data_IF_170802275249
#
_entry.id   IF_170802275249
#
_cell.length_a   1.000
_cell.length_b   1.000
_cell.length_c   1.000
_cell.angle_alpha   90.00
_cell.angle_beta   90.00
_cell.angle_gamma   90.00
#
_symmetry.space_group_name_H-M   'P 1'
#
loop_
_entity.id
_entity.type
_entity.pdbx_description
1 polymer ?
#
# COMPACT_ATOMS: atom_id res chain seq x y z
N UNK A 1 4.90 1.63 8.74
CA UNK A 1 4.05 2.94 8.15
C UNK A 1 4.47 3.81 7.20
N UNK A 2 3.71 3.90 6.33
CA UNK A 2 4.04 5.43 5.40
C UNK A 2 2.97 6.75 6.06
N UNK A 3 4.10 7.73 6.06
CA UNK A 3 3.24 9.22 6.41
C UNK A 3 3.37 10.28 5.61
N UNK A 4 2.67 10.61 4.42
CA UNK A 4 2.57 11.55 3.58
C UNK A 4 3.36 12.75 4.13
N UNK A 5 4.02 13.57 3.41
CA UNK A 5 4.45 15.14 4.35
C UNK A 5 3.62 16.40 3.61
N UNK A 6 3.62 17.54 3.75
CA UNK A 6 3.50 18.53 3.10
C UNK A 6 4.77 18.56 1.82
N UNK A 7 4.12 18.81 0.92
CA UNK A 7 5.26 18.90 -0.29
C UNK A 7 4.62 20.30 -1.59
N UNK A 8 5.42 21.07 -1.75
CA UNK A 8 5.39 21.79 -2.55
C UNK A 8 5.53 21.46 -4.35
N UNK A 9 6.23 20.10 -4.32
CA UNK A 9 6.32 19.89 -5.33
C UNK A 9 5.51 18.44 -6.40
N UNK A 10 5.60 18.20 -7.49
CA UNK A 10 4.93 17.37 -7.91
C UNK A 10 4.46 15.92 -7.91
N UNK A 11 5.74 15.42 -7.03
CA UNK A 11 5.54 13.99 -6.41
C UNK A 11 5.31 14.58 -5.12
N UNK A 12 4.47 13.34 -4.37
CA UNK A 12 4.13 13.40 -2.94
C UNK A 12 5.69 13.34 -2.67
N UNK A 13 5.81 13.76 -0.96
CA UNK A 13 7.52 13.21 -0.10
C UNK A 13 6.68 12.50 1.15
N UNK A 14 6.92 11.19 1.32
CA UNK A 14 6.22 10.66 2.64
C UNK A 14 7.25 10.08 2.84
N UNK A 15 7.72 10.29 4.49
CA UNK A 15 8.26 9.08 5.60
C UNK A 15 8.31 7.83 6.13
N UNK A 16 9.23 7.27 6.02
CA UNK A 16 8.60 5.91 6.53
C UNK A 16 8.50 6.24 8.31
N UNK A 17 7.74 5.29 9.31
CA UNK A 17 7.44 5.22 10.51
C UNK A 17 8.33 3.99 10.84
N UNK A 18 9.51 3.75 11.32
CA UNK A 18 10.07 2.54 11.79
C UNK A 18 9.58 2.51 13.75
N UNK A 19 9.17 1.79 14.20
CA UNK A 19 8.80 1.21 15.77
C UNK A 19 9.72 0.07 16.06
N UNK A 20 9.95 -0.14 17.26
CA UNK A 20 10.87 -1.23 17.80
C UNK A 20 9.50 -1.72 18.21
N UNK A 21 9.29 -3.13 17.78
CA UNK A 21 8.34 -3.89 18.82
C UNK A 21 6.78 -4.31 17.57
N UNK A 22 5.76 -4.86 17.84
CA UNK A 22 4.70 -5.35 17.15
C UNK A 22 3.22 -4.03 17.73
N UNK A 23 3.14 -3.42 16.14
CA UNK A 23 1.38 -2.78 16.43
C UNK A 23 0.68 -3.57 17.01
N UNK A 24 -0.02 -3.78 18.29
CA UNK A 24 -1.58 -4.76 18.55
C UNK A 24 -2.76 -3.82 17.98
N UNK A 25 -3.42 -3.97 17.35
CA UNK A 25 -4.78 -3.82 16.94
C UNK A 25 -6.15 -4.45 17.93
N UNK A 26 -6.61 -4.02 18.48
CA UNK A 26 -7.79 -4.63 19.33
C UNK A 26 -8.75 -5.89 18.61
N UNK A 27 -9.24 -4.96 17.60
CA UNK A 27 -10.08 -5.53 16.90
C UNK A 27 -9.54 -6.56 16.11
N UNK A 28 -10.20 -8.03 15.36
CA UNK A 28 -9.53 -8.98 14.10
C UNK A 28 -9.82 -8.03 12.95
N UNK A 29 -10.03 -6.70 12.82
CA UNK A 29 -10.17 -5.76 11.48
C UNK A 29 -8.91 -5.92 11.18
N UNK A 30 -8.89 -5.84 9.69
CA UNK A 30 -7.90 -5.25 8.91
C UNK A 30 -7.74 -3.75 9.60
N UNK A 31 -6.13 -4.07 9.40
CA UNK A 31 -5.38 -2.37 10.08
C UNK A 31 -5.63 -1.07 9.25
N UNK A 32 -5.79 -1.79 7.73
CA UNK A 32 -5.83 -0.95 6.36
C UNK A 32 -6.86 -0.23 6.98
N UNK A 33 -6.56 1.24 6.53
CA UNK A 33 -7.25 2.37 6.86
C UNK A 33 -7.73 3.18 8.57
N UNK A 34 -7.41 2.14 9.85
CA UNK A 34 -7.52 2.30 11.05
C UNK A 34 -6.71 3.76 11.49
N UNK A 35 -7.41 4.55 12.24
CA UNK A 35 -6.71 5.15 13.43
C UNK A 35 -6.13 4.51 14.30
N UNK A 36 -4.34 4.88 14.08
CA UNK A 36 -3.55 4.27 14.97
C UNK A 36 -3.57 5.08 15.98
N UNK A 37 -3.24 6.67 15.79
CA UNK A 37 -2.98 7.81 16.77
C UNK A 37 -2.17 8.35 16.11
N UNK A 38 -1.82 9.79 17.07
CA UNK A 38 -0.82 10.62 16.83
C UNK A 38 0.30 11.16 16.31
N UNK A 39 0.48 11.78 15.32
CA UNK A 39 2.30 12.03 15.35
C UNK A 39 2.09 13.78 15.42
N UNK A 40 3.00 14.12 16.78
CA UNK A 40 3.72 15.57 16.70
C UNK A 40 5.06 16.03 17.00
N UNK A 41 5.57 17.28 16.34
CA UNK A 41 6.27 17.56 16.26
C UNK A 41 6.67 18.77 17.35
N UNK A 42 7.63 18.65 18.17
CA UNK A 42 8.10 19.48 19.29
C UNK A 42 8.63 20.50 18.86
N UNK A 43 8.76 21.25 19.16
CA UNK A 43 9.56 22.67 19.42
C UNK A 43 11.16 22.74 18.52
N UNK A 44 11.21 21.43 18.95
CA UNK A 44 12.82 21.23 18.55
C UNK A 44 13.13 20.43 17.40
N UNK A 45 11.90 20.28 16.81
CA UNK A 45 11.98 18.92 15.92
C UNK A 45 11.91 18.15 15.95
N UNK A 46 12.56 17.41 17.03
CA UNK A 46 11.29 15.75 17.36
C UNK A 46 10.63 15.45 17.41
N UNK A 47 10.17 13.99 16.26
CA UNK A 47 8.68 13.70 16.52
C UNK A 47 7.93 13.10 17.56
N UNK A 48 6.96 12.83 18.33
CA UNK A 48 6.53 12.38 19.06
C UNK A 48 5.22 11.43 18.44
N UNK A 49 5.02 10.13 18.65
CA UNK A 49 3.49 9.57 18.38
C UNK A 49 2.98 8.93 19.68
N UNK A 50 1.69 9.15 19.76
CA UNK A 50 0.66 8.59 20.56
C UNK A 50 0.22 7.52 20.27
N UNK A 51 0.07 6.42 21.10
CA UNK A 51 -0.69 5.24 19.99
C UNK A 51 -1.28 4.59 21.46
N UNK A 52 -2.89 4.63 21.25
CA UNK A 52 -3.55 4.58 22.39
C UNK A 52 -2.54 5.17 23.94
N UNK A 53 -2.48 4.52 24.63
CA UNK A 53 -2.32 4.93 26.12
C UNK A 53 -0.68 5.26 26.36
N UNK A 54 0.14 4.73 25.12
CA UNK A 54 1.72 5.12 24.81
C UNK A 54 1.66 6.40 24.05
N UNK A 55 3.04 6.91 24.93
CA UNK A 55 4.16 7.86 23.99
C UNK A 55 5.47 7.68 24.04
N UNK A 56 5.89 7.79 22.51
CA UNK A 56 7.06 7.42 22.22
C UNK A 56 8.01 8.68 21.42
N UNK A 57 8.74 8.64 21.59
CA UNK A 57 9.71 9.87 21.61
C UNK A 57 10.38 9.20 20.23
N UNK A 58 10.54 10.23 18.90
CA UNK A 58 11.37 9.20 18.35
C UNK A 58 12.09 10.38 17.81
N UNK A 59 13.18 10.13 16.56
CA UNK A 59 14.18 11.01 15.84
C UNK A 59 13.74 10.67 14.32
N UNK A 60 14.13 12.02 13.79
CA UNK A 60 13.96 11.88 12.62
C UNK A 60 15.36 11.53 12.02
N UNK A 61 15.50 10.63 10.73
CA UNK A 61 17.07 10.31 10.23
C UNK A 61 16.20 10.32 8.43
N UNK A 62 17.65 10.88 8.08
CA UNK A 62 17.77 10.83 6.72
C UNK A 62 18.45 9.76 5.95
N UNK A 63 17.60 9.09 4.84
CA UNK A 63 18.03 7.67 4.24
C UNK A 63 19.39 7.92 3.65
N UNK A 64 19.95 7.26 3.64
CA UNK A 64 21.38 7.39 2.51
C UNK A 64 21.10 6.82 0.83
N UNK A 65 20.02 6.33 0.92
CA UNK A 65 19.59 5.70 -0.23
C UNK A 65 17.67 6.10 -0.44
N UNK A 66 17.21 7.20 -1.04
CA UNK A 66 16.04 7.45 -0.58
C UNK A 66 15.15 6.07 -1.48
N UNK A 67 13.64 5.96 -0.94
CA UNK A 67 12.95 4.51 -1.59
C UNK A 67 12.09 5.31 -2.48
N UNK A 68 11.33 4.41 -3.77
CA UNK A 68 10.61 5.12 -4.37
C UNK A 68 8.86 4.06 -3.62
N UNK A 69 8.05 4.60 -3.41
CA UNK A 69 6.61 4.07 -3.14
C UNK A 69 6.08 3.66 -4.20
N UNK A 70 5.88 2.60 -4.52
CA UNK A 70 5.57 1.83 -6.14
C UNK A 70 3.72 1.73 -5.62
N UNK A 71 3.06 1.22 -6.26
CA UNK A 71 1.92 1.05 -6.25
C UNK A 71 1.72 -0.08 -7.38
N UNK A 72 1.27 -1.42 -6.98
CA UNK A 72 1.21 -2.40 -7.72
C UNK A 72 -0.20 -2.44 -8.83
N UNK A 73 -0.58 -2.31 -9.94
CA UNK A 73 -1.94 -2.68 -10.37
C UNK A 73 -1.97 -3.88 -11.46
N UNK A 74 -2.41 -4.82 -11.18
CA UNK A 74 -2.98 -6.16 -11.82
C UNK A 74 -3.95 -6.36 -12.45
N UNK A 75 -4.07 -5.92 -14.32
CA UNK A 75 -5.54 -5.95 -14.91
C UNK A 75 -5.76 -7.22 -15.19
N UNK A 76 -6.88 -7.63 -15.19
CA UNK A 76 -7.23 -8.94 -15.73
C UNK A 76 -8.14 -8.64 -17.12
N UNK A 77 -7.53 -8.14 -18.11
CA UNK A 77 -8.26 -8.14 -19.08
C UNK A 77 -8.52 -9.64 -19.74
N UNK A 78 -8.60 -10.75 -19.30
CA UNK A 78 -9.24 -11.69 -20.41
C UNK A 78 -10.59 -12.47 -19.50
N UNK A 79 -11.18 -11.90 -18.84
CA UNK A 79 -12.49 -12.74 -17.83
C UNK A 79 -14.12 -12.38 -19.08
N UNK A 80 -14.16 -11.42 -19.76
CA UNK A 80 -15.32 -10.72 -20.52
C UNK A 80 -15.52 -11.39 -21.95
N UNK A 81 -14.17 -12.79 -22.51
CA UNK A 81 -14.78 -12.78 -24.17
C UNK A 81 -14.86 -14.48 -23.67
N UNK A 82 -15.26 -15.24 -23.35
CA UNK A 82 -15.99 -16.62 -22.52
C UNK A 82 -17.37 -16.79 -22.52
N UNK A 83 -18.09 -15.26 -22.62
CA UNK A 83 -19.15 -15.54 -21.91
C UNK A 83 -20.71 -15.40 -23.58
N UNK A 84 -19.79 -15.33 -24.98
CA UNK A 84 -20.34 -14.75 -25.98
C UNK A 84 -20.25 -16.04 -26.97
N UNK A 85 -20.23 -17.45 -26.83
CA UNK A 85 -19.57 -18.16 -27.69
C UNK A 85 -20.23 -19.81 -27.28
N UNK A 86 -21.88 -19.61 -26.64
CA UNK A 86 -22.38 -20.67 -26.30
C UNK A 86 -23.34 -21.11 -27.69
N UNK A 87 -24.07 -20.47 -28.86
CA UNK A 87 -24.39 -20.72 -29.78
C UNK A 87 -23.46 -21.12 -31.42
N UNK A 88 -22.83 -21.97 -31.51
CA UNK A 88 -22.63 -22.63 -33.25
C UNK A 88 -22.74 -23.64 -33.22
N UNK A 89 -23.88 -23.87 -34.21
CA UNK A 89 -24.31 -25.25 -34.41
C UNK A 89 -23.19 -25.85 -35.38
N UNK A 90 -22.92 -26.86 -34.86
CA UNK A 90 -21.72 -27.95 -35.51
C UNK A 90 -22.63 -29.31 -36.17
N UNK A 91 -22.87 -28.26 -37.20
CA UNK A 91 -22.92 -29.74 -38.09
C UNK A 91 -22.85 -29.37 -39.67
N UNK A 92 -21.82 -28.84 -40.18
CA UNK A 92 -20.84 -28.55 -41.32
C UNK A 92 -19.70 -28.16 -41.81
N UNK A 93 -18.97 -28.89 -42.08
CA UNK A 93 -17.55 -29.03 -42.69
C UNK A 93 -16.09 -29.23 -42.09
N UNK A 94 -15.72 -30.35 -42.12
CA UNK A 94 -14.86 -31.03 -41.03
C UNK A 94 -13.70 -30.29 -41.31
N UNK A 95 -12.73 -29.84 -42.27
CA UNK A 95 -11.24 -29.62 -43.25
C UNK A 95 -11.24 -27.97 -42.84
N UNK A 96 -11.06 -27.11 -42.52
CA UNK A 96 -11.08 -25.68 -42.26
C UNK A 96 -11.33 -25.30 -40.78
N UNK A 97 -11.44 -25.89 -40.13
CA UNK A 97 -11.85 -25.57 -38.79
C UNK A 97 -10.90 -25.51 -37.71
N UNK A 98 -10.53 -26.64 -38.04
CA UNK A 98 -9.09 -26.87 -36.90
C UNK A 98 -8.18 -25.82 -37.18
N UNK A 99 -7.43 -25.15 -38.58
CA UNK A 99 -6.66 -24.62 -38.13
C UNK A 99 -7.27 -23.15 -37.56
N UNK A 100 -8.64 -22.83 -38.04
CA UNK A 100 -9.19 -21.20 -37.46
C UNK A 100 -8.83 -21.81 -35.35
N UNK A 101 -9.64 -23.06 -35.26
CA UNK A 101 -9.50 -23.03 -34.38
C UNK A 101 -7.80 -22.83 -33.16
N UNK A 102 -6.89 -23.52 -33.87
CA UNK A 102 -5.44 -23.28 -33.30
C UNK A 102 -5.34 -21.73 -33.58
N UNK A 103 -5.53 -21.23 -34.68
CA UNK A 103 -4.61 -20.10 -34.62
C UNK A 103 -5.85 -18.81 -33.26
N UNK A 104 -7.26 -19.18 -33.43
CA UNK A 104 -7.92 -18.33 -31.96
C UNK A 104 -7.21 -18.75 -31.04
N UNK A 105 -7.01 -20.15 -30.59
CA UNK A 105 -6.46 -20.45 -29.06
C UNK A 105 -5.28 -19.78 -28.69
N UNK A 106 -3.91 -19.86 -29.93
CA UNK A 106 -2.80 -19.48 -29.97
C UNK A 106 -3.10 -17.67 -29.61
N UNK A 107 -3.63 -16.97 -30.22
CA UNK A 107 -4.26 -15.52 -29.88
C UNK A 107 -4.82 -15.20 -28.36
N UNK A 108 -5.54 -16.27 -28.06
CA UNK A 108 -6.60 -16.16 -26.63
C UNK A 108 -5.14 -16.41 -25.77
N UNK A 109 -4.59 -17.75 -25.62
CA UNK A 109 -3.54 -17.57 -24.83
C UNK A 109 -2.28 -16.42 -24.40
N UNK A 110 -2.26 -15.87 -25.43
CA UNK A 110 -1.45 -14.63 -25.51
C UNK A 110 -2.04 -12.97 -24.89
N UNK A 111 -3.44 -13.60 -24.42
CA UNK A 111 -4.67 -12.28 -24.19
C UNK A 111 -5.39 -11.99 -22.64
N UNK A 112 -4.66 -13.66 -22.36
CA UNK A 112 -4.62 -14.24 -20.95
C UNK A 112 -3.87 -14.04 -19.63
N UNK A 113 -2.53 -13.48 -20.36
CA UNK A 113 -1.80 -12.72 -19.86
C UNK A 113 -2.30 -11.68 -18.72
N UNK A 114 -1.87 -11.93 -17.00
CA UNK A 114 -2.29 -10.78 -16.69
C UNK A 114 -1.59 -9.20 -16.81
N UNK A 115 -1.92 -8.49 -17.08
CA UNK A 115 -0.73 -7.19 -17.16
C UNK A 115 -0.25 -6.98 -15.39
N UNK A 116 0.98 -6.93 -15.37
CA UNK A 116 1.62 -6.14 -13.90
C UNK A 116 2.08 -4.79 -14.57
N UNK A 117 1.38 -3.20 -13.86
CA UNK A 117 2.21 -2.17 -13.49
C UNK A 117 2.47 -1.41 -12.36
N UNK A 118 3.34 -0.87 -12.32
CA UNK A 118 3.80 -0.04 -11.06
C UNK A 118 3.62 1.15 -11.88
N UNK A 119 3.01 1.76 -10.54
CA UNK A 119 3.25 3.54 -10.14
C UNK A 119 3.51 3.86 -9.23
N UNK A 120 4.46 4.83 -9.38
CA UNK A 120 5.35 5.66 -8.35
C UNK A 120 4.57 6.40 -8.20
N UNK A 121 4.00 6.47 -6.56
CA UNK A 121 3.21 7.16 -5.86
C UNK A 121 3.88 8.05 -5.00
N UNK A 122 5.44 8.38 -4.75
CA UNK A 122 5.53 9.09 -3.47
C UNK A 122 7.30 8.38 -3.91
N UNK A 123 8.03 9.19 -3.16
CA UNK A 123 9.70 8.98 -2.44
C UNK A 123 9.97 9.57 -1.44
N UNK A 124 10.25 8.54 -0.45
CA UNK A 124 10.73 8.70 0.65
C UNK A 124 12.08 9.17 0.97
N UNK A 125 12.68 10.32 1.26
CA UNK A 125 13.88 10.54 1.67
C UNK A 125 14.71 10.45 3.30
N UNK A 126 13.61 10.46 3.80
CA UNK A 126 13.38 9.84 5.39
C UNK A 126 13.29 9.39 6.50
N UNK A 127 13.29 8.73 7.55
CA UNK A 127 12.20 7.74 8.41
C UNK A 127 12.36 8.77 9.99
N UNK A 128 11.11 8.14 10.11
CA UNK A 128 11.03 8.90 11.78
C UNK A 128 10.80 7.52 12.22
N UNK A 129 11.78 7.46 13.07
CA UNK A 129 12.55 5.98 14.09
C UNK A 129 11.98 6.51 15.70
N UNK A 130 11.60 5.23 16.31
CA UNK A 130 11.13 5.05 17.43
C UNK A 130 10.97 4.03 17.88
N UNK A 131 12.56 3.86 19.02
CA UNK A 131 13.62 2.62 19.17
C UNK A 131 13.26 2.66 20.69
N UNK A 132 12.63 3.74 21.24
CA UNK A 132 12.94 4.16 22.85
C UNK A 132 11.40 3.36 23.19
N UNK A 133 11.62 2.22 24.55
CA UNK A 133 10.36 1.46 25.34
C UNK A 133 9.38 2.54 25.48
N UNK A 134 8.16 2.13 24.80
CA UNK A 134 6.82 3.13 24.96
C UNK A 134 6.42 3.62 26.17
N UNK A 135 6.44 4.80 26.69
CA UNK A 135 6.50 4.94 27.93
C UNK A 135 4.53 5.45 28.33
N UNK A 136 4.41 5.43 29.37
CA UNK A 136 2.28 5.52 29.42
C UNK A 136 2.29 7.03 29.93
N UNK A 137 1.48 7.34 29.15
CA UNK A 137 0.69 8.97 29.54
C UNK A 137 0.41 9.00 30.74
N UNK A 138 1.31 10.08 31.05
CA UNK A 138 1.30 10.73 32.60
C UNK A 138 -0.04 12.27 32.46
N UNK A 139 -0.83 11.80 32.54
CA UNK A 139 -1.76 13.07 32.70
C UNK A 139 -1.28 14.09 34.00
N UNK A 140 -0.84 14.94 34.11
CA UNK A 140 -0.52 16.02 35.18
C UNK A 140 -2.30 16.84 35.39
N UNK A 141 -3.55 16.49 35.95
CA UNK A 141 -4.38 16.96 35.94
C UNK A 141 -4.33 17.99 36.83
N UNK A 142 -3.64 19.47 36.91
CA UNK A 142 -4.03 20.30 37.75
C UNK A 142 -4.97 20.14 38.37
N UNK A 143 -5.19 19.62 39.93
CA UNK A 143 -6.30 19.81 40.88
C UNK A 143 -6.46 21.25 40.30
N UNK A 144 -7.61 21.40 40.00
CA UNK A 144 -8.13 22.66 40.46
C UNK A 144 -8.57 23.06 42.11
N UNK A 145 -8.18 23.90 42.80
CA UNK A 145 -8.32 24.29 43.76
C UNK A 145 -9.33 25.17 43.73
#
# INVERSE_FOLDING_TARGET
MLKMLPSNGALKEWAIIELQGDLKVRSNEDVHNQYIGDLHYNKYGQPILIIGHHILQGREQKLDKPFAVLEKSITNDGQHLLTQSQDINVSALNDTVERTLLDNTVALENKSKQRTEYTVRAVCTKKLIFKSRPKPIIANVAKSV
#
